data_IF_020343438756
#
_entry.id   IF_020343438756
#
_cell.length_a   1.000
_cell.length_b   1.000
_cell.length_c   1.000
_cell.angle_alpha   90.00
_cell.angle_beta   90.00
_cell.angle_gamma   90.00
#
_symmetry.space_group_name_H-M   'P 1'
#
loop_
_entity.id
_entity.type
_entity.pdbx_description
1 polymer ?
#
# COMPACT_ATOMS: atom_id res chain seq x y z
N UNK A 1 9.85 45.37 -55.50
CA UNK A 1 10.61 43.60 -55.28
C UNK A 1 9.40 43.35 -54.14
N UNK A 2 8.52 42.75 -53.75
CA UNK A 2 8.23 42.34 -52.63
C UNK A 2 7.75 41.15 -52.63
N UNK A 3 8.43 40.33 -51.70
CA UNK A 3 8.63 38.70 -51.00
C UNK A 3 8.18 38.69 -49.99
N UNK A 4 6.93 38.94 -49.20
CA UNK A 4 6.18 38.33 -48.08
C UNK A 4 6.41 36.83 -48.55
N UNK A 5 7.61 36.42 -47.46
CA UNK A 5 7.32 34.92 -46.97
C UNK A 5 6.72 34.50 -45.84
N UNK A 6 5.59 33.69 -45.66
CA UNK A 6 4.51 33.05 -44.61
C UNK A 6 5.76 32.81 -43.31
N UNK A 7 5.33 33.70 -42.01
CA UNK A 7 5.33 33.09 -40.61
C UNK A 7 5.14 31.64 -40.92
N UNK A 8 5.93 31.01 -40.74
CA UNK A 8 5.99 28.91 -40.23
C UNK A 8 5.25 28.96 -38.72
N UNK A 9 4.52 29.28 -38.63
CA UNK A 9 3.70 29.45 -37.23
C UNK A 9 4.19 27.89 -36.46
N UNK A 10 5.30 27.65 -35.51
CA UNK A 10 5.79 26.90 -34.42
C UNK A 10 4.63 25.38 -34.14
N UNK A 11 4.95 24.73 -34.80
CA UNK A 11 3.47 23.78 -34.01
C UNK A 11 3.75 23.34 -32.64
N UNK A 12 4.74 23.34 -32.07
CA UNK A 12 5.46 22.56 -30.60
C UNK A 12 5.18 23.65 -29.39
N UNK A 13 3.43 24.16 -29.35
CA UNK A 13 3.23 24.71 -28.28
C UNK A 13 1.62 24.46 -28.07
N UNK A 14 1.83 22.73 -28.05
CA UNK A 14 0.93 21.98 -27.28
C UNK A 14 1.04 21.27 -26.57
N UNK A 15 1.79 21.31 -25.58
CA UNK A 15 1.94 20.03 -24.53
C UNK A 15 1.09 20.57 -23.38
N UNK A 16 -0.34 20.17 -24.10
CA UNK A 16 0.13 18.90 -23.41
C UNK A 16 -0.09 18.61 -21.57
N UNK A 17 -1.42 18.83 -21.17
CA UNK A 17 -2.23 18.27 -19.99
C UNK A 17 -1.08 17.25 -19.58
N UNK A 18 -0.39 16.95 -18.38
CA UNK A 18 0.45 16.03 -17.74
C UNK A 18 -1.03 15.75 -16.86
N UNK A 19 -1.51 14.71 -17.75
CA UNK A 19 -2.50 13.69 -17.09
C UNK A 19 -1.63 13.36 -15.90
N UNK A 20 -1.76 13.75 -14.53
CA UNK A 20 -0.78 13.02 -13.91
C UNK A 20 -1.40 11.74 -13.41
N UNK A 21 -1.12 10.76 -14.02
CA UNK A 21 -1.36 9.18 -14.23
C UNK A 21 -1.21 9.22 -12.44
N UNK A 22 -2.72 8.93 -11.39
CA UNK A 22 -2.83 9.20 -10.29
C UNK A 22 -1.84 7.66 -10.09
N UNK A 23 -1.31 7.26 -8.90
CA UNK A 23 -0.44 6.45 -9.07
C UNK A 23 -1.64 5.33 -8.46
N UNK A 24 -1.54 3.90 -8.76
CA UNK A 24 -2.30 2.60 -8.55
C UNK A 24 -1.69 2.17 -7.03
N UNK A 25 -2.75 1.68 -6.14
CA UNK A 25 -2.48 1.81 -4.51
C UNK A 25 -2.98 -0.06 -4.47
N UNK A 26 -2.46 -0.57 -3.97
CA UNK A 26 -2.62 -2.04 -3.36
C UNK A 26 -3.24 -1.32 -1.69
N UNK A 27 -4.03 -1.45 -0.89
CA UNK A 27 -4.05 -1.55 0.54
C UNK A 27 -4.68 -2.88 0.91
N UNK A 28 -3.36 -3.05 2.45
CA UNK A 28 -3.71 -4.63 2.61
C UNK A 28 -4.16 -4.07 4.12
N UNK A 29 -4.60 -5.63 5.11
CA UNK A 29 -5.16 -5.79 6.66
C UNK A 29 -4.28 -6.73 6.67
N UNK A 30 -4.58 -6.95 7.81
CA UNK A 30 -4.48 -8.32 8.58
C UNK A 30 -5.75 -9.59 8.14
N UNK A 31 -6.80 -9.37 7.15
CA UNK A 31 -7.80 -9.87 6.94
C UNK A 31 -8.17 -10.09 5.60
N UNK A 32 -7.65 -9.15 4.55
CA UNK A 32 -8.12 -8.78 3.43
C UNK A 32 -6.89 -7.66 2.81
N UNK A 33 -6.55 -8.15 1.24
CA UNK A 33 -6.35 -7.32 0.25
C UNK A 33 -7.19 -6.52 -0.83
N UNK A 34 -6.74 -5.29 -1.04
CA UNK A 34 -7.69 -4.75 -1.81
C UNK A 34 -7.18 -3.61 -3.52
N UNK A 35 -7.19 -3.88 -4.32
CA UNK A 35 -6.95 -3.05 -5.38
C UNK A 35 -7.31 -1.78 -5.85
N UNK A 36 -6.58 -0.88 -6.12
CA UNK A 36 -7.03 0.63 -6.26
C UNK A 36 -8.35 0.60 -6.96
N UNK A 37 -9.16 0.09 -7.60
CA UNK A 37 -10.26 0.46 -8.09
C UNK A 37 -11.45 -0.46 -6.64
N UNK A 38 -10.94 -0.53 -5.24
CA UNK A 38 -11.88 -1.47 -4.37
C UNK A 38 -11.79 -0.33 -3.28
N UNK A 39 -10.53 0.37 -3.39
CA UNK A 39 -10.19 1.70 -2.38
C UNK A 39 -11.01 2.81 -2.79
N UNK A 40 -11.56 3.23 -1.32
CA UNK A 40 -12.43 4.59 -1.38
C UNK A 40 -12.48 5.18 -0.19
N UNK A 41 -12.91 6.20 0.04
CA UNK A 41 -12.67 6.93 1.33
C UNK A 41 -13.59 6.45 2.54
N UNK A 42 -14.23 5.68 2.10
CA UNK A 42 -15.76 4.69 3.12
C UNK A 42 -14.91 3.34 3.29
N UNK A 43 -14.29 2.93 2.85
CA UNK A 43 -13.35 1.85 2.93
C UNK A 43 -12.09 2.38 4.25
N UNK A 44 -11.34 3.50 3.46
CA UNK A 44 -11.04 3.99 4.94
C UNK A 44 -11.24 4.14 6.23
N UNK A 45 -12.28 4.97 6.11
CA UNK A 45 -12.59 5.48 7.08
C UNK A 45 -13.01 4.53 7.76
N UNK A 46 -13.80 3.27 7.53
CA UNK A 46 -14.60 2.61 8.18
C UNK A 46 -12.86 1.33 8.55
N UNK A 47 -11.78 1.06 7.58
CA UNK A 47 -10.86 0.28 8.25
C UNK A 47 -10.15 1.30 9.79
N UNK A 48 -9.93 2.70 9.56
CA UNK A 48 -9.68 3.26 11.06
C UNK A 48 -10.53 2.83 12.34
N UNK A 49 -11.64 3.24 11.42
CA UNK A 49 -12.66 2.82 13.12
C UNK A 49 -12.33 1.42 13.57
N UNK A 50 -12.46 0.45 12.64
CA UNK A 50 -11.68 -1.09 12.91
C UNK A 50 -10.63 -0.86 13.63
N UNK A 51 -9.18 -0.52 13.21
CA UNK A 51 -8.29 0.04 14.40
C UNK A 51 -8.42 0.74 15.53
N UNK A 52 -9.42 1.87 15.48
CA UNK A 52 -9.81 2.04 16.95
C UNK A 52 -10.65 1.43 17.65
N UNK A 53 -10.81 0.03 17.60
CA UNK A 53 -11.77 -0.97 18.48
C UNK A 53 -10.87 -1.81 18.53
N UNK A 54 -9.54 -2.02 17.89
CA UNK A 54 -8.89 -2.78 18.12
C UNK A 54 -8.81 -4.34 17.45
N UNK A 55 -10.29 -4.10 16.31
CA UNK A 55 -10.84 -5.20 15.50
C UNK A 55 -9.91 -5.69 14.45
N UNK A 56 -8.87 -4.62 14.38
CA UNK A 56 -7.57 -4.84 13.26
C UNK A 56 -6.37 -4.59 13.46
N UNK A 57 -5.11 -5.69 12.89
CA UNK A 57 -4.45 -5.50 14.03
C UNK A 57 -3.32 -4.24 13.50
N UNK A 58 -3.44 -4.39 11.65
CA UNK A 58 -2.82 -3.48 11.39
C UNK A 58 -3.36 -2.99 9.63
N UNK A 59 -3.07 -2.04 8.97
CA UNK A 59 -3.77 -1.17 7.50
C UNK A 59 -2.12 -0.93 6.87
N UNK A 60 -1.46 -1.13 5.41
CA UNK A 60 -0.86 -0.85 4.89
C UNK A 60 -1.52 -0.36 3.90
N UNK A 61 -1.31 1.13 3.48
CA UNK A 61 -1.36 1.41 2.20
C UNK A 61 0.05 1.53 0.90
N UNK A 62 0.29 1.09 -0.19
CA UNK A 62 1.30 0.50 -0.46
C UNK A 62 1.13 1.28 -2.22
N UNK A 63 1.81 2.31 -2.63
CA UNK A 63 1.59 2.86 -4.33
C UNK A 63 2.32 1.82 -4.78
N UNK A 64 2.02 1.32 -6.60
CA UNK A 64 2.91 0.63 -7.09
C UNK A 64 4.37 1.24 -7.46
N UNK A 65 4.12 2.59 -7.62
CA UNK A 65 5.99 3.09 -7.66
C UNK A 65 5.93 4.01 -6.24
N UNK A 66 7.05 3.99 -5.51
CA UNK A 66 7.41 5.39 -4.40
C UNK A 66 6.92 6.35 -4.56
N UNK A 67 6.46 7.18 -3.66
CA UNK A 67 5.80 8.72 -3.96
C UNK A 67 7.14 9.51 -2.84
N UNK A 68 7.87 10.10 -4.04
CA UNK A 68 8.64 11.30 -3.21
C UNK A 68 9.42 9.97 -2.60
N UNK A 69 9.90 8.99 -3.07
CA UNK A 69 11.21 7.90 -1.84
C UNK A 69 10.17 7.14 -1.31
N UNK A 70 8.63 7.55 -1.19
CA UNK A 70 7.93 7.05 0.39
C UNK A 70 7.46 5.61 -0.24
N UNK A 71 7.68 4.53 0.09
CA UNK A 71 7.51 2.75 -0.15
C UNK A 71 5.88 2.81 0.14
N UNK A 72 6.05 3.10 1.46
CA UNK A 72 4.20 2.65 1.65
C UNK A 72 3.76 4.05 3.34
N UNK A 73 2.76 3.55 3.41
CA UNK A 73 2.16 4.10 4.59
C UNK A 73 1.46 2.78 5.69
N UNK A 74 1.98 3.00 6.80
CA UNK A 74 1.05 1.63 7.61
C UNK A 74 0.67 2.21 8.93
N UNK A 75 -0.44 1.57 9.08
CA UNK A 75 -1.10 2.30 10.14
C UNK A 75 -0.95 0.83 11.07
N UNK A 76 -0.55 0.50 12.78
CA UNK A 76 -0.60 -0.62 13.59
C UNK A 76 -1.74 0.01 14.67
N UNK A 77 -2.62 -1.20 15.44
CA UNK A 77 -3.40 -0.63 16.14
C UNK A 77 -2.58 0.15 17.46
N UNK A 78 -3.86 0.98 18.22
CA UNK A 78 -3.33 2.06 18.77
C UNK A 78 -3.08 3.13 17.55
N UNK A 79 -2.95 3.40 16.83
CA UNK A 79 -2.72 4.48 15.61
C UNK A 79 -0.93 4.46 15.70
N UNK A 80 -0.13 3.50 15.81
CA UNK A 80 0.93 3.59 15.42
C UNK A 80 1.31 3.85 14.03
N UNK A 81 1.69 4.95 13.49
CA UNK A 81 1.81 5.15 11.75
C UNK A 81 3.10 4.78 11.97
N UNK A 82 3.74 4.09 10.58
CA UNK A 82 5.21 4.15 9.77
C UNK A 82 4.87 4.35 8.69
N UNK A 83 6.16 4.95 8.14
CA UNK A 83 6.46 4.63 6.41
C UNK A 83 8.31 4.38 6.42
N UNK A 84 8.48 4.13 5.24
CA UNK A 84 9.70 3.95 4.76
C UNK A 84 9.97 4.59 3.43
N UNK A 85 11.28 4.97 3.60
CA UNK A 85 11.78 6.30 2.44
C UNK A 85 12.68 5.17 1.56
N UNK A 86 12.98 5.00 0.90
CA UNK A 86 13.73 4.91 -0.10
C UNK A 86 14.97 5.61 -0.54
N UNK A 87 16.11 5.11 -0.62
CA UNK A 87 16.96 6.35 -0.62
C UNK A 87 17.97 5.57 -2.11
N UNK A 88 18.25 6.16 -3.19
CA UNK A 88 18.57 6.24 -4.56
C UNK A 88 19.96 4.84 -4.46
N UNK A 89 20.35 4.54 -3.58
CA UNK A 89 21.32 3.31 -3.51
C UNK A 89 21.20 2.28 -2.80
N UNK A 90 19.40 2.13 -2.84
CA UNK A 90 18.50 1.31 -2.68
C UNK A 90 19.01 0.95 -0.83
N UNK A 91 19.39 1.61 0.05
CA UNK A 91 19.10 1.73 1.67
C UNK A 91 17.50 2.58 1.55
N UNK A 92 17.52 2.47 2.75
CA UNK A 92 15.89 2.71 3.24
C UNK A 92 15.95 3.35 5.00
N UNK A 93 15.08 4.20 5.26
CA UNK A 93 15.20 4.98 6.80
C UNK A 93 13.37 4.83 6.64
N UNK A 94 13.39 4.21 8.06
CA UNK A 94 12.32 3.89 8.30
C UNK A 94 11.94 4.50 9.43
N UNK A 95 10.46 5.13 9.16
CA UNK A 95 10.08 6.31 10.53
C UNK A 95 8.74 5.77 10.91
N UNK A 96 8.41 6.11 12.37
CA UNK A 96 7.28 5.85 13.04
C UNK A 96 7.24 7.48 14.22
N UNK A 97 5.54 7.27 14.05
CA UNK A 97 4.99 8.03 15.59
C UNK A 97 3.67 7.71 16.06
N UNK A 98 3.31 8.09 17.12
CA UNK A 98 2.17 7.87 17.54
C UNK A 98 1.25 8.52 16.92
N UNK A 99 -0.28 8.46 16.85
CA UNK A 99 -1.18 9.51 16.14
C UNK A 99 -2.02 9.18 17.53
N UNK A 100 -3.03 10.50 18.11
CA UNK A 100 -4.03 10.12 19.32
C UNK A 100 -5.50 10.50 18.56
N UNK A 101 -5.25 10.96 17.56
CA UNK A 101 -6.69 11.51 16.70
C UNK A 101 -7.45 10.09 15.69
N UNK A 102 -7.91 9.37 15.64
CA UNK A 102 -8.40 8.86 13.98
C UNK A 102 -8.79 9.49 12.85
N UNK A 103 -9.30 10.57 13.26
CA UNK A 103 -9.32 11.69 12.27
C UNK A 103 -8.10 12.17 11.33
N UNK A 104 -6.99 12.44 12.18
CA UNK A 104 -5.68 12.67 11.67
C UNK A 104 -4.90 11.56 10.74
N UNK A 105 -5.34 10.43 11.35
CA UNK A 105 -5.02 9.15 11.14
C UNK A 105 -5.69 8.83 9.03
N UNK A 106 -6.83 8.94 9.44
CA UNK A 106 -7.81 8.77 8.46
C UNK A 106 -7.10 10.47 7.32
N UNK A 107 -6.94 11.47 7.14
CA UNK A 107 -6.83 12.25 6.60
C UNK A 107 -4.77 12.04 6.04
N UNK A 108 -4.12 11.77 6.90
CA UNK A 108 -3.38 11.23 6.09
C UNK A 108 -2.96 10.04 5.31
N UNK A 109 -4.03 9.11 5.38
CA UNK A 109 -4.51 7.70 4.44
C UNK A 109 -5.17 8.35 3.33
N UNK A 110 -5.94 9.43 3.32
CA UNK A 110 -6.76 10.21 2.15
C UNK A 110 -5.38 11.02 1.29
N UNK A 111 -4.91 11.82 2.18
CA UNK A 111 -3.97 12.52 1.33
C UNK A 111 -2.99 11.50 0.91
N UNK A 112 -2.17 10.49 1.20
CA UNK A 112 -1.60 10.15 0.47
C UNK A 112 -1.90 9.21 -0.81
N UNK A 113 -3.51 8.56 -0.40
CA UNK A 113 -4.54 7.76 -1.40
C UNK A 113 -4.55 8.87 -2.81
N UNK A 114 -5.26 10.02 -2.72
CA UNK A 114 -5.95 11.05 -3.69
C UNK A 114 -4.76 11.68 -4.22
N UNK A 115 -4.47 12.06 -3.33
CA UNK A 115 -3.23 13.19 -3.68
C UNK A 115 -1.53 13.23 -4.11
N UNK A 116 -1.31 11.71 -3.72
CA UNK A 116 0.10 11.66 -4.11
C UNK A 116 1.19 12.15 -2.73
N UNK A 117 0.61 12.57 -1.38
CA UNK A 117 1.16 13.44 -0.79
C UNK A 117 1.85 12.44 0.43
N UNK A 118 2.88 12.34 0.79
CA UNK A 118 3.39 11.49 1.76
C UNK A 118 3.65 11.97 2.93
N UNK A 119 3.05 11.73 4.03
CA UNK A 119 3.32 12.12 5.27
C UNK A 119 4.70 12.63 5.76
N UNK A 120 4.90 13.74 6.47
CA UNK A 120 6.37 14.98 6.99
C UNK A 120 6.83 14.14 8.02
N UNK A 121 7.73 13.78 7.82
CA UNK A 121 8.34 12.56 9.01
C UNK A 121 9.54 13.59 9.22
N UNK A 122 9.37 15.15 9.77
CA UNK A 122 11.19 15.49 10.77
C UNK A 122 10.70 15.64 11.76
N UNK A 123 9.95 15.15 12.41
CA UNK A 123 9.74 14.56 13.99
C UNK A 123 9.29 13.37 14.26
N UNK A 124 9.20 12.40 13.45
CA UNK A 124 8.64 10.90 13.45
C UNK A 124 10.24 10.45 13.81
N UNK A 125 10.43 9.63 14.90
CA UNK A 125 11.31 8.54 15.02
C UNK A 125 11.46 7.74 14.16
N UNK A 126 12.83 8.07 13.71
CA UNK A 126 13.66 6.62 13.15
C UNK A 126 13.79 5.82 13.96
N UNK A 127 13.30 4.95 12.98
CA UNK A 127 13.61 3.15 13.89
C UNK A 127 13.92 2.16 12.78
N UNK A 128 15.48 2.59 11.91
CA UNK A 128 15.68 1.80 11.15
C UNK A 128 16.49 0.90 12.11
N UNK A 129 17.44 1.31 12.70
CA UNK A 129 18.43 0.72 13.13
C UNK A 129 17.46 -0.46 14.28
N UNK A 130 16.54 -0.40 14.83
CA UNK A 130 15.86 -1.07 15.67
C UNK A 130 14.99 -2.44 14.68
N UNK A 131 14.87 -2.30 13.83
CA UNK A 131 14.38 -3.15 12.47
C UNK A 131 15.93 -4.26 11.60
N UNK A 132 16.91 -2.98 12.11
CA UNK A 132 17.99 -4.00 11.53
C UNK A 132 18.47 -5.24 12.93
N UNK A 133 18.47 -4.84 14.13
CA UNK A 133 19.00 -5.57 15.36
C UNK A 133 17.83 -7.19 15.54
N UNK A 134 16.48 -7.20 15.02
CA UNK A 134 15.62 -8.57 14.08
C UNK A 134 15.95 -8.84 12.39
N UNK A 135 17.26 -9.10 12.74
CA UNK A 135 18.04 -10.25 11.62
C UNK A 135 16.83 -11.75 12.12
N UNK A 136 16.01 -11.80 11.17
CA UNK A 136 15.82 -12.15 9.64
C UNK A 136 14.42 -12.69 9.11
N UNK A 137 13.73 -11.50 8.76
CA UNK A 137 12.38 -11.94 7.64
C UNK A 137 12.10 -10.46 7.74
N UNK A 138 12.38 -10.22 6.38
CA UNK A 138 11.41 -8.92 5.85
C UNK A 138 10.14 -8.59 5.98
N UNK A 139 9.30 -7.68 6.21
CA UNK A 139 7.78 -8.51 6.54
C UNK A 139 7.16 -8.62 5.19
N UNK A 140 7.65 -8.25 4.02
CA UNK A 140 7.79 -8.69 2.88
C UNK A 140 8.17 -10.04 2.38
N UNK A 141 8.90 -10.43 3.21
CA UNK A 141 9.62 -12.20 2.90
C UNK A 141 8.44 -13.08 3.75
N UNK A 142 7.86 -12.56 4.94
CA UNK A 142 6.71 -13.31 5.68
C UNK A 142 5.74 -13.75 4.57
N UNK A 143 5.49 -12.29 3.70
CA UNK A 143 4.48 -12.36 2.66
C UNK A 143 4.13 -12.56 1.48
N UNK A 144 5.25 -12.98 1.09
CA UNK A 144 5.80 -13.95 -0.10
C UNK A 144 5.45 -15.30 0.56
N UNK A 145 6.08 -15.39 1.66
CA UNK A 145 5.72 -17.25 1.69
C UNK A 145 4.24 -17.07 1.93
N UNK A 146 3.24 -16.41 2.24
CA UNK A 146 2.00 -16.91 2.03
C UNK A 146 1.40 -16.65 0.78
N UNK A 147 1.71 -16.43 -0.42
CA UNK A 147 1.41 -15.78 -1.18
C UNK A 147 1.84 -16.95 -2.37
N UNK A 148 2.67 -18.11 -1.56
CA UNK A 148 2.41 -18.95 -2.08
C UNK A 148 2.38 -20.32 -1.37
N UNK A 149 1.53 -20.52 0.14
CA UNK A 149 0.71 -21.12 0.44
C UNK A 149 -0.67 -21.35 -0.21
N UNK A 150 -0.82 -21.42 -1.88
CA UNK A 150 -1.67 -21.57 -2.58
C UNK A 150 -1.41 -23.15 -2.84
N UNK A 151 -1.92 -23.72 -1.83
CA UNK A 151 -2.37 -25.49 -1.64
C UNK A 151 -3.77 -25.31 -2.37
N UNK A 152 -3.88 -26.13 -3.79
CA UNK A 152 -4.92 -26.40 -4.02
C UNK A 152 -5.57 -27.11 -3.16
N UNK A 153 -6.95 -27.14 -2.62
CA UNK A 153 -7.51 -28.26 -2.05
C UNK A 153 -7.30 -29.48 -2.90
N UNK A 154 -6.72 -30.49 -2.09
CA UNK A 154 -6.69 -31.74 -2.43
C UNK A 154 -7.96 -32.39 -2.87
N UNK A 155 -8.67 -32.15 -3.87
CA UNK A 155 -9.52 -32.99 -4.34
C UNK A 155 -9.72 -34.29 -4.45
N UNK A 156 -10.25 -34.91 -3.25
CA UNK A 156 -10.43 -35.88 -3.04
C UNK A 156 -11.19 -36.77 -3.97
N UNK A 157 -11.00 -37.73 -3.84
CA UNK A 157 -11.41 -38.46 -5.59
C UNK A 157 -12.65 -39.25 -4.75
N UNK A 158 -13.87 -38.66 -5.33
CA UNK A 158 -15.23 -39.66 -5.27
C UNK A 158 -15.26 -40.56 -6.25
N UNK A 159 -14.71 -41.80 -5.02
CA UNK A 159 -14.83 -43.21 -5.51
C UNK A 159 -14.57 -44.33 -4.61
N UNK A 160 -14.47 -43.30 -3.47
CA UNK A 160 -14.49 -44.48 -1.90
C UNK A 160 -15.06 -44.48 -0.84
N UNK A 161 -16.31 -43.86 -1.25
CA UNK A 161 -17.68 -43.95 0.07
C UNK A 161 -18.56 -44.93 -0.21
N UNK A 162 -18.61 -45.76 -1.22
CA UNK A 162 -19.38 -47.02 -1.50
C UNK A 162 -18.77 -48.50 -1.63
N UNK A 163 -18.11 -48.71 -0.49
CA UNK A 163 -17.40 -50.03 -0.09
C UNK A 163 -17.11 -50.15 1.68
N UNK A 164 -17.95 -50.21 2.05
CA UNK A 164 -17.75 -50.80 3.41
C UNK A 164 -18.40 -50.86 4.46
N UNK A 165 -19.76 -51.15 4.56
CA UNK A 165 -20.99 -51.18 5.66
C UNK A 165 -22.01 -52.43 5.39
N UNK A 166 -22.20 -52.48 4.62
CA UNK A 166 -23.35 -53.89 4.54
C UNK A 166 -22.47 -54.83 4.99
N UNK A 167 -22.57 -55.29 6.02
CA UNK A 167 -23.11 -57.08 6.63
C UNK A 167 -23.72 -56.65 7.89
N UNK A 168 -25.00 -57.17 8.08
CA UNK A 168 -25.01 -58.08 9.57
C UNK A 168 -25.27 -57.63 10.99
#
# INVERSE_FOLDING_TARGET
MSNGSPVSVNPSRMMGVQVETMNEFTLRTDQDSYRNDEISHALLESLVEELQRDDLDFLVLEPHEPIQGNAYIQVLGSFVMETRLLDEDGTFTQYSTIIDDGGEVLAMLLDYWEHGEPPLTDHWKDITKSLNKRDSMSLLDRLRHFLHSGKTPEQVPIDEAISRGMRR
#
